data_IF_314817057991
#
_entry.id   IF_314817057991
#
_cell.length_a   1.000
_cell.length_b   1.000
_cell.length_c   1.000
_cell.angle_alpha   90.00
_cell.angle_beta   90.00
_cell.angle_gamma   90.00
#
_symmetry.space_group_name_H-M   'P 1'
#
loop_
_entity.id
_entity.type
_entity.pdbx_description
1 polymer ?
#
# COMPACT_ATOMS: atom_id res chain seq x y z
N UNK A 1 -56.03 -49.49 -24.40
CA UNK A 1 -54.27 -49.73 -24.97
C UNK A 1 -53.50 -48.38 -25.15
N UNK A 2 -52.90 -48.05 -24.29
CA UNK A 2 -51.66 -47.12 -24.32
C UNK A 2 -50.68 -46.97 -25.58
N UNK A 3 -50.81 -46.17 -26.53
CA UNK A 3 -49.83 -45.94 -27.75
C UNK A 3 -48.65 -46.19 -26.91
N UNK A 4 -47.83 -46.71 -27.44
CA UNK A 4 -46.21 -46.90 -27.12
C UNK A 4 -45.80 -45.37 -27.97
N UNK A 5 -45.60 -44.42 -27.21
CA UNK A 5 -44.67 -43.56 -27.97
C UNK A 5 -43.40 -43.96 -28.78
N UNK A 6 -43.31 -42.77 -29.94
CA UNK A 6 -42.41 -43.18 -30.90
C UNK A 6 -40.93 -42.94 -30.08
N UNK A 7 -39.97 -43.50 -30.82
CA UNK A 7 -38.50 -43.00 -30.16
C UNK A 7 -38.08 -41.81 -30.32
N UNK A 8 -38.57 -40.94 -30.59
CA UNK A 8 -37.81 -39.48 -30.90
C UNK A 8 -38.92 -38.68 -29.57
N UNK A 9 -40.25 -39.13 -29.43
CA UNK A 9 -40.91 -38.83 -28.84
C UNK A 9 -40.55 -39.01 -27.20
N UNK A 10 -39.79 -40.18 -27.06
CA UNK A 10 -39.44 -40.30 -25.97
C UNK A 10 -37.83 -39.58 -25.47
N UNK A 11 -36.93 -39.69 -26.42
CA UNK A 11 -35.99 -38.63 -26.30
C UNK A 11 -35.85 -37.12 -26.25
N UNK A 12 -37.28 -36.33 -26.62
CA UNK A 12 -37.72 -35.15 -26.59
C UNK A 12 -38.27 -34.78 -24.82
N UNK A 13 -38.93 -36.26 -24.54
CA UNK A 13 -39.10 -36.01 -22.84
C UNK A 13 -38.81 -36.24 -22.00
N UNK A 14 -37.20 -37.12 -22.47
CA UNK A 14 -36.21 -37.02 -21.74
C UNK A 14 -35.06 -35.74 -21.67
N UNK A 15 -35.29 -35.08 -22.56
CA UNK A 15 -34.53 -33.78 -22.73
C UNK A 15 -35.70 -32.81 -21.81
N UNK A 16 -36.38 -32.76 -21.92
CA UNK A 16 -37.39 -31.92 -21.33
C UNK A 16 -37.23 -31.84 -19.71
N UNK A 17 -37.56 -33.68 -19.34
CA UNK A 17 -37.35 -33.82 -17.73
C UNK A 17 -35.85 -33.54 -17.31
N UNK A 18 -34.76 -33.40 -18.62
CA UNK A 18 -33.52 -33.13 -18.14
C UNK A 18 -33.58 -31.64 -17.59
N UNK A 19 -34.02 -30.88 -18.50
CA UNK A 19 -33.93 -29.46 -18.22
C UNK A 19 -34.75 -28.96 -17.22
N UNK A 20 -35.79 -29.90 -17.05
CA UNK A 20 -37.18 -29.31 -15.97
C UNK A 20 -36.17 -29.72 -14.59
N UNK A 21 -35.16 -30.67 -14.86
CA UNK A 21 -34.29 -30.93 -13.82
C UNK A 21 -33.18 -29.92 -13.28
N UNK A 22 -33.06 -29.74 -13.92
CA UNK A 22 -31.73 -28.77 -14.05
C UNK A 22 -32.36 -26.97 -13.73
N UNK A 23 -33.56 -26.97 -14.04
CA UNK A 23 -33.97 -25.32 -13.43
C UNK A 23 -34.66 -25.83 -11.90
N UNK A 24 -35.30 -27.29 -11.78
CA UNK A 24 -34.94 -27.06 -10.38
C UNK A 24 -34.02 -26.99 -9.24
N UNK A 25 -33.51 -27.44 -9.56
CA UNK A 25 -31.18 -27.32 -9.00
C UNK A 25 -31.33 -26.57 -9.17
N UNK A 26 -31.13 -25.27 -10.15
CA UNK A 26 -30.65 -24.06 -10.12
C UNK A 26 -32.10 -23.20 -9.06
N UNK A 27 -33.31 -23.65 -9.07
CA UNK A 27 -34.51 -22.58 -7.98
C UNK A 27 -33.97 -22.96 -6.74
N UNK A 28 -33.71 -24.15 -6.17
CA UNK A 28 -33.29 -24.75 -5.16
C UNK A 28 -31.91 -24.11 -4.56
N UNK A 29 -31.27 -24.05 -5.66
CA UNK A 29 -29.46 -23.60 -4.75
C UNK A 29 -29.97 -21.90 -4.88
N UNK A 30 -30.59 -21.51 -5.21
CA UNK A 30 -31.34 -20.05 -5.21
C UNK A 30 -31.89 -20.13 -4.63
N UNK A 31 -32.69 -21.01 -3.65
CA UNK A 31 -33.53 -20.73 -2.29
C UNK A 31 -32.50 -20.86 -1.21
N UNK A 32 -31.62 -21.94 -1.54
CA UNK A 32 -30.58 -22.46 -0.10
C UNK A 32 -29.50 -20.63 -0.38
N UNK A 33 -29.25 -20.39 -1.58
CA UNK A 33 -28.61 -18.90 -1.23
C UNK A 33 -29.43 -17.49 -0.73
N UNK A 34 -30.65 -17.80 -0.73
CA UNK A 34 -31.43 -16.85 -0.33
C UNK A 34 -31.72 -17.28 1.20
N UNK A 35 -31.90 -18.45 1.32
CA UNK A 35 -32.18 -18.48 3.30
C UNK A 35 -30.67 -18.26 3.53
N UNK A 36 -29.52 -18.22 2.73
CA UNK A 36 -28.00 -17.87 3.44
C UNK A 36 -28.38 -16.28 3.87
N UNK A 37 -28.83 -15.59 2.29
CA UNK A 37 -28.74 -14.14 2.72
C UNK A 37 -29.42 -13.39 3.46
N UNK A 38 -30.62 -14.73 4.44
CA UNK A 38 -31.23 -14.34 5.74
C UNK A 38 -29.98 -13.91 6.92
N UNK A 39 -28.54 -13.99 7.05
CA UNK A 39 -27.90 -14.48 7.70
C UNK A 39 -27.93 -12.59 8.05
N UNK A 40 -28.07 -11.42 7.92
CA UNK A 40 -28.12 -9.96 8.16
C UNK A 40 -26.65 -9.37 7.80
N UNK A 41 -25.74 -10.18 6.87
CA UNK A 41 -24.76 -9.25 6.28
C UNK A 41 -24.98 -8.69 5.20
N UNK A 42 -25.42 -7.72 4.65
CA UNK A 42 -25.59 -6.94 3.26
C UNK A 42 -24.40 -7.08 2.44
N UNK A 43 -23.81 -7.89 2.30
CA UNK A 43 -22.39 -8.14 1.71
C UNK A 43 -22.28 -9.62 0.98
N UNK A 44 -23.27 -10.22 1.82
CA UNK A 44 -22.87 -11.99 1.86
C UNK A 44 -22.96 -12.41 0.66
N UNK A 45 -23.72 -11.91 -0.43
CA UNK A 45 -24.16 -12.17 -1.85
C UNK A 45 -22.68 -12.04 -2.85
N UNK A 46 -21.97 -11.52 -2.49
CA UNK A 46 -21.02 -10.60 -3.05
C UNK A 46 -19.81 -11.22 -2.31
N UNK A 47 -19.39 -11.71 -1.16
CA UNK A 47 -18.63 -12.05 -0.58
C UNK A 47 -18.72 -13.70 -1.09
N UNK A 48 -19.82 -14.14 -0.93
CA UNK A 48 -19.89 -15.66 -1.60
C UNK A 48 -19.34 -15.31 -3.48
N UNK A 49 -19.93 -14.78 -4.12
CA UNK A 49 -19.25 -14.53 -5.79
C UNK A 49 -17.61 -14.56 -5.87
N UNK A 50 -16.95 -13.59 -4.39
CA UNK A 50 -15.54 -13.37 -4.71
C UNK A 50 -14.52 -14.74 -4.25
N UNK A 51 -15.25 -15.48 -3.39
CA UNK A 51 -14.57 -17.02 -2.64
C UNK A 51 -14.80 -18.04 -3.73
N UNK A 52 -15.83 -17.65 -4.93
CA UNK A 52 -16.09 -18.60 -5.65
C UNK A 52 -15.26 -18.17 -7.13
N UNK A 53 -14.53 -16.93 -7.07
CA UNK A 53 -13.76 -16.18 -7.99
C UNK A 53 -12.20 -17.44 -7.54
N UNK A 54 -12.15 -16.90 -6.24
CA UNK A 54 -10.93 -17.34 -5.82
C UNK A 54 -10.48 -18.73 -5.42
N UNK A 55 -11.93 -19.70 -5.70
CA UNK A 55 -11.55 -21.17 -5.96
C UNK A 55 -11.16 -21.93 -6.80
N UNK A 56 -11.90 -20.79 -8.06
CA UNK A 56 -11.52 -21.10 -9.20
C UNK A 56 -9.98 -20.61 -10.10
N UNK A 57 -9.50 -19.87 -9.39
CA UNK A 57 -8.42 -19.27 -9.93
C UNK A 57 -7.07 -20.06 -10.15
N UNK A 58 -6.72 -19.87 -11.26
CA UNK A 58 -5.65 -21.32 -11.49
C UNK A 58 -4.60 -20.33 -11.62
N UNK A 59 -3.61 -20.07 -10.26
CA UNK A 59 -2.50 -19.09 -10.35
C UNK A 59 -1.14 -19.50 -11.15
N UNK A 60 -1.14 -20.46 -11.68
CA UNK A 60 -0.63 -21.07 -12.92
C UNK A 60 -0.45 -20.16 -14.26
N UNK A 61 -1.57 -19.90 -14.89
CA UNK A 61 -1.97 -19.29 -15.85
C UNK A 61 -1.58 -17.30 -15.99
N UNK A 62 -1.21 -17.15 -14.56
CA UNK A 62 -1.04 -16.05 -14.89
C UNK A 62 0.52 -15.52 -14.35
N UNK A 63 1.00 -16.27 -15.22
CA UNK A 63 2.45 -15.46 -15.53
C UNK A 63 2.61 -14.55 -15.93
N UNK A 64 3.43 -13.07 -15.09
CA UNK A 64 3.70 -11.57 -15.14
C UNK A 64 4.70 -11.79 -16.25
N UNK A 65 4.41 -10.65 -17.13
CA UNK A 65 5.88 -10.94 -17.98
C UNK A 65 7.26 -10.89 -17.67
N UNK A 66 8.22 -11.67 -18.81
CA UNK A 66 9.71 -12.26 -18.38
C UNK A 66 9.97 -10.93 -17.69
N UNK A 67 11.13 -11.44 -16.75
CA UNK A 67 12.28 -9.85 -16.34
C UNK A 67 13.01 -9.87 -17.60
N UNK A 68 12.60 -8.11 -18.01
CA UNK A 68 13.39 -7.28 -18.93
C UNK A 68 14.04 -6.62 -17.85
N UNK A 69 15.55 -6.47 -18.59
CA UNK A 69 17.18 -6.27 -17.84
C UNK A 69 16.61 -4.56 -17.32
N UNK A 70 17.39 -4.31 -16.19
CA UNK A 70 17.98 -2.96 -15.69
C UNK A 70 17.21 -1.98 -16.00
N UNK A 71 15.61 -2.10 -14.81
CA UNK A 71 14.90 -0.90 -14.93
C UNK A 71 15.31 0.75 -13.84
N UNK A 72 15.46 0.94 -14.63
CA UNK A 72 15.49 2.49 -13.80
C UNK A 72 14.52 2.84 -12.25
N UNK A 73 13.29 2.27 -12.71
CA UNK A 73 12.42 2.02 -12.48
C UNK A 73 10.97 1.10 -12.00
N UNK A 74 11.34 0.47 -10.69
CA UNK A 74 10.71 -0.63 -10.09
C UNK A 74 8.79 0.04 -9.51
N UNK A 75 8.01 -0.35 -10.18
CA UNK A 75 6.85 -0.44 -9.15
C UNK A 75 6.48 -1.72 -8.65
N UNK A 76 5.78 -1.62 -7.76
CA UNK A 76 5.20 -2.57 -6.46
C UNK A 76 4.14 -2.10 -5.76
N UNK A 77 3.57 -3.10 -5.16
CA UNK A 77 2.08 -2.77 -4.91
C UNK A 77 2.14 -3.92 -3.74
N UNK A 78 1.53 -3.52 -2.37
CA UNK A 78 1.26 -4.07 -1.26
C UNK A 78 0.05 -4.07 -0.89
N UNK A 79 -0.57 -5.16 -0.70
CA UNK A 79 -1.83 -5.41 0.05
C UNK A 79 -1.57 -4.99 1.99
N UNK A 80 -2.32 -4.27 2.46
CA UNK A 80 -2.72 -4.83 3.98
C UNK A 80 -3.86 -5.21 4.22
N UNK A 81 -3.61 -6.61 4.77
CA UNK A 81 -4.71 -7.07 5.87
C UNK A 81 -6.35 -6.15 6.08
N UNK A 82 -7.18 -6.52 6.06
CA UNK A 82 -8.44 -6.03 6.88
C UNK A 82 -8.18 -5.55 8.44
N UNK A 83 -7.88 -4.43 8.72
CA UNK A 83 -8.26 -3.84 10.17
C UNK A 83 -9.26 -4.29 11.42
N UNK A 84 -9.53 -4.13 12.57
CA UNK A 84 -10.34 -4.99 13.68
C UNK A 84 -11.35 -4.30 13.10
N UNK A 85 -11.54 -2.80 12.73
CA UNK A 85 -12.95 -2.14 12.96
C UNK A 85 -13.74 -2.36 11.32
N UNK A 86 -12.61 -2.74 10.38
CA UNK A 86 -13.02 -2.82 9.05
C UNK A 86 -13.63 -4.52 9.33
N UNK A 87 -13.55 -5.85 9.77
CA UNK A 87 -13.49 -6.79 10.10
C UNK A 87 -15.12 -6.68 11.03
N UNK A 88 -14.91 -6.02 11.63
CA UNK A 88 -15.94 -5.84 12.88
C UNK A 88 -17.13 -4.90 12.19
N UNK A 89 -16.90 -4.38 11.00
CA UNK A 89 -18.42 -3.62 10.24
C UNK A 89 -18.87 -4.84 9.15
N UNK A 90 -17.57 -6.05 8.51
CA UNK A 90 -17.96 -6.84 8.10
C UNK A 90 -17.47 -6.51 6.64
N UNK A 91 -16.65 -5.55 6.12
CA UNK A 91 -15.96 -5.08 5.53
C UNK A 91 -15.70 -6.18 4.33
N UNK A 92 -15.61 -5.94 2.80
CA UNK A 92 -15.70 -7.64 2.05
C UNK A 92 -13.73 -7.10 1.70
N UNK A 93 -12.76 -8.09 1.57
CA UNK A 93 -11.59 -8.25 0.83
C UNK A 93 -11.90 -8.32 -0.62
N UNK A 94 -11.69 -7.45 -1.10
CA UNK A 94 -11.97 -7.18 -2.85
C UNK A 94 -10.91 -7.62 -3.54
N UNK A 95 -9.43 -7.63 -2.87
CA UNK A 95 -8.06 -7.37 -3.25
C UNK A 95 -7.64 -9.03 -3.08
N UNK A 96 -7.42 -9.58 -4.40
CA UNK A 96 -7.05 -10.96 -4.27
C UNK A 96 -5.58 -11.00 -5.35
N UNK A 97 -4.16 -11.31 -5.06
CA UNK A 97 -2.98 -11.60 -5.12
C UNK A 97 -2.69 -13.27 -5.68
N UNK A 98 -2.98 -13.31 -6.58
CA UNK A 98 -2.82 -14.67 -7.37
C UNK A 98 -1.55 -15.01 -7.68
N UNK A 99 -0.29 -14.43 -7.85
CA UNK A 99 0.67 -14.32 -8.08
C UNK A 99 2.01 -13.28 -7.81
N UNK A 100 3.33 -12.99 -7.77
CA UNK A 100 4.24 -12.60 -7.02
C UNK A 100 4.22 -11.11 -8.54
N UNK A 101 3.46 -11.28 -9.55
CA UNK A 101 3.34 -9.96 -10.33
C UNK A 101 2.11 -9.25 -10.73
N UNK A 102 0.79 -10.18 -9.97
CA UNK A 102 -0.66 -9.96 -10.50
C UNK A 102 -1.24 -9.14 -9.04
N UNK A 103 -1.87 -8.43 -9.30
CA UNK A 103 -3.07 -7.69 -8.38
C UNK A 103 -4.35 -8.16 -9.46
N UNK A 104 -5.25 -9.09 -8.76
CA UNK A 104 -6.48 -8.99 -8.80
C UNK A 104 -7.57 -7.53 -8.06
N UNK A 105 -8.60 -6.76 -8.65
CA UNK A 105 -9.59 -6.34 -7.98
C UNK A 105 -11.23 -6.52 -8.11
N UNK A 106 -11.88 -7.60 -7.51
CA UNK A 106 -13.08 -7.45 -7.83
C UNK A 106 -13.90 -6.52 -7.91
N UNK A 107 -14.57 -6.00 -8.65
CA UNK A 107 -14.91 -4.79 -8.79
C UNK A 107 -16.69 -4.92 -8.75
N UNK A 108 -17.39 -5.17 -7.75
CA UNK A 108 -18.93 -5.25 -7.27
C UNK A 108 -19.67 -4.32 -8.61
N UNK A 109 -19.88 -4.51 -9.22
CA UNK A 109 -20.98 -3.90 -10.35
C UNK A 109 -22.23 -4.16 -10.15
N UNK A 110 -23.81 -3.57 -10.83
CA UNK A 110 -24.83 -3.79 -10.82
C UNK A 110 -25.43 -3.33 -11.98
N UNK A 111 -26.33 -4.50 -12.69
CA UNK A 111 -27.03 -4.10 -14.34
C UNK A 111 -28.02 -3.43 -14.49
N UNK A 112 -28.65 -2.87 -15.35
CA UNK A 112 -29.75 -2.38 -15.68
C UNK A 112 -30.83 -3.26 -14.45
N UNK A 113 -30.96 -4.75 -15.12
CA UNK A 113 -31.76 -5.02 -14.42
C UNK A 113 -31.57 -5.49 -12.87
N UNK A 114 -30.47 -5.32 -12.17
CA UNK A 114 -30.63 -4.79 -10.86
C UNK A 114 -29.58 -6.06 -10.63
N UNK A 115 -29.20 -7.17 -11.37
CA UNK A 115 -28.20 -8.51 -11.28
C UNK A 115 -26.70 -7.81 -10.37
N UNK A 116 -26.56 -8.31 -9.61
CA UNK A 116 -25.53 -8.00 -9.54
C UNK A 116 -23.88 -8.90 -9.87
N UNK A 117 -22.72 -8.81 -10.13
CA UNK A 117 -22.05 -8.99 -11.18
C UNK A 117 -20.60 -8.50 -10.33
N UNK A 118 -19.68 -9.48 -10.63
CA UNK A 118 -18.09 -8.64 -10.38
C UNK A 118 -17.41 -8.91 -11.88
N UNK A 119 -16.81 -7.82 -11.80
CA UNK A 119 -15.62 -7.74 -12.78
C UNK A 119 -14.35 -7.20 -12.25
N UNK A 120 -14.07 -8.32 -12.49
CA UNK A 120 -12.80 -8.43 -12.30
C UNK A 120 -11.30 -8.25 -13.00
N UNK A 121 -11.02 -6.68 -12.46
CA UNK A 121 -10.25 -6.46 -13.27
C UNK A 121 -8.36 -6.28 -12.53
N UNK A 122 -7.61 -7.04 -13.62
CA UNK A 122 -6.12 -7.69 -13.51
C UNK A 122 -5.06 -6.62 -13.85
N UNK A 123 -3.95 -6.03 -12.72
CA UNK A 123 -2.85 -5.40 -13.51
C UNK A 123 -1.91 -6.07 -12.70
N UNK A 124 -0.87 -5.84 -13.81
CA UNK A 124 0.60 -6.40 -13.30
C UNK A 124 1.97 -5.49 -13.14
N UNK A 125 2.35 -5.56 -12.23
CA UNK A 125 3.78 -5.11 -11.37
C UNK A 125 4.79 -5.77 -11.14
N UNK A 126 5.92 -5.28 -10.99
CA UNK A 126 7.01 -5.30 -10.98
C UNK A 126 6.89 -6.72 -9.78
N UNK A 127 6.77 -6.29 -8.38
CA UNK A 127 6.66 -7.02 -7.46
C UNK A 127 5.32 -6.62 -6.40
N UNK A 128 4.29 -7.98 -6.19
CA UNK A 128 2.74 -7.56 -5.38
C UNK A 128 3.07 -8.89 -4.30
N UNK A 129 2.89 -7.55 -2.71
CA UNK A 129 2.91 -8.59 -1.95
C UNK A 129 1.68 -8.50 -0.84
N UNK A 130 1.03 -9.78 -0.70
CA UNK A 130 -0.18 -9.86 0.10
C UNK A 130 -0.11 -9.51 1.42
N UNK A 131 -1.31 -9.92 2.15
CA UNK A 131 -1.58 -9.00 3.46
C UNK A 131 -1.07 -10.14 3.94
N UNK A 132 -0.19 -11.19 4.04
CA UNK A 132 0.75 -11.77 4.96
C UNK A 132 2.03 -10.94 4.56
N UNK A 133 2.30 -10.42 3.87
CA UNK A 133 3.80 -10.24 3.85
C UNK A 133 4.41 -9.29 4.42
N UNK A 134 5.81 -9.51 5.41
CA UNK A 134 6.23 -8.62 6.01
C UNK A 134 6.49 -7.30 5.40
N UNK A 135 7.09 -6.66 6.46
CA UNK A 135 8.27 -5.10 6.12
C UNK A 135 9.42 -5.90 5.11
N UNK A 136 10.32 -6.29 6.02
CA UNK A 136 11.24 -7.47 5.63
C UNK A 136 11.18 -7.70 4.06
N UNK A 137 10.20 -8.51 4.07
CA UNK A 137 10.11 -8.82 2.56
C UNK A 137 10.31 -7.66 1.60
N UNK A 138 8.78 -7.07 2.11
CA UNK A 138 8.65 -5.66 1.49
C UNK A 138 10.08 -4.79 0.83
N UNK A 139 10.98 -5.00 2.11
CA UNK A 139 12.14 -4.00 1.73
C UNK A 139 13.29 -4.81 0.66
N UNK A 140 13.37 -6.27 0.93
CA UNK A 140 14.33 -6.90 0.18
C UNK A 140 13.69 -6.64 -1.59
N UNK A 141 12.86 -6.55 -2.07
CA UNK A 141 12.25 -6.49 -3.37
C UNK A 141 12.06 -4.70 -3.54
N UNK A 142 12.66 -4.32 -2.68
CA UNK A 142 12.19 -2.52 -3.02
C UNK A 142 13.12 -1.84 -3.07
N UNK A 143 13.61 -1.36 -1.65
CA UNK A 143 14.59 -0.35 -1.14
C UNK A 143 16.32 -1.04 -1.08
N UNK A 144 16.41 -2.14 -0.43
CA UNK A 144 17.42 -2.97 -0.77
C UNK A 144 18.59 -3.21 -2.04
N UNK A 145 18.06 -3.22 -3.12
CA UNK A 145 18.65 -3.25 -3.89
C UNK A 145 19.20 -2.25 -4.71
N UNK A 146 18.52 -0.21 -4.25
CA UNK A 146 19.06 0.50 -4.16
C UNK A 146 20.06 0.99 -3.22
N UNK A 147 20.24 0.43 -2.11
CA UNK A 147 21.42 0.55 -1.17
C UNK A 147 22.66 0.68 -1.90
N UNK A 148 23.28 -0.25 -2.47
CA UNK A 148 24.23 -0.53 -3.58
C UNK A 148 24.25 0.73 -4.35
N UNK A 149 23.41 1.42 -4.76
CA UNK A 149 23.54 2.49 -5.83
C UNK A 149 23.77 3.75 -5.23
N UNK A 150 23.76 4.12 -3.97
CA UNK A 150 24.23 5.58 -3.21
C UNK A 150 25.97 4.88 -3.49
N UNK A 151 26.39 4.00 -3.02
CA UNK A 151 28.11 3.16 -2.97
C UNK A 151 28.72 3.61 -4.21
N UNK A 152 28.11 3.38 -5.34
CA UNK A 152 28.49 3.54 -6.79
C UNK A 152 28.33 5.03 -6.93
N UNK A 153 28.14 6.37 -6.32
CA UNK A 153 28.09 7.60 -6.37
C UNK A 153 26.52 8.06 -7.35
N UNK A 154 25.59 6.79 -7.45
CA UNK A 154 24.24 7.26 -7.25
C UNK A 154 23.18 8.13 -6.21
N UNK A 155 21.70 8.71 -7.01
CA UNK A 155 21.03 8.90 -6.16
C UNK A 155 19.78 7.98 -6.28
N UNK A 156 19.52 7.77 -5.29
CA UNK A 156 17.73 6.29 -5.08
C UNK A 156 17.05 7.21 -4.11
N UNK A 157 15.68 6.95 -4.88
CA UNK A 157 14.48 7.46 -4.47
C UNK A 157 13.76 6.30 -4.22
N UNK A 158 12.77 5.98 -2.94
CA UNK A 158 11.81 4.98 -2.84
C UNK A 158 10.90 5.69 -2.03
N UNK A 159 9.13 5.67 -3.04
CA UNK A 159 8.24 6.64 -2.69
C UNK A 159 7.56 5.14 -2.13
N UNK A 160 6.66 5.43 -0.72
CA UNK A 160 5.39 4.87 -0.17
C UNK A 160 4.28 5.86 -0.69
N UNK A 161 3.53 4.92 -1.56
CA UNK A 161 2.29 5.95 -2.41
C UNK A 161 0.80 5.36 -1.90
N UNK A 162 -0.46 5.95 -1.95
CA UNK A 162 -1.82 5.55 -2.13
C UNK A 162 -2.21 6.19 -0.58
N UNK A 163 -3.90 5.46 -0.81
CA UNK A 163 -4.58 6.29 0.39
C UNK A 163 -4.20 6.60 1.91
N UNK A 164 -4.64 7.20 2.82
CA UNK A 164 -4.90 7.32 4.00
C UNK A 164 -5.05 5.57 4.19
N UNK A 165 -4.73 5.72 5.26
CA UNK A 165 -4.39 4.15 6.19
C UNK A 165 -4.16 3.22 5.15
N UNK A 166 -3.50 2.74 4.12
CA UNK A 166 -3.08 2.00 3.37
C UNK A 166 -1.81 1.37 4.02
N UNK A 167 -1.13 2.13 4.69
CA UNK A 167 0.23 1.46 5.60
C UNK A 167 1.26 1.98 4.72
N UNK A 168 1.30 3.19 4.27
CA UNK A 168 2.38 4.13 3.72
C UNK A 168 3.47 3.93 4.93
N UNK A 169 2.96 5.01 6.08
CA UNK A 169 4.00 4.93 7.37
C UNK A 169 4.30 3.95 7.99
N UNK A 170 3.38 2.72 8.12
CA UNK A 170 3.67 1.59 8.55
C UNK A 170 4.98 0.82 7.43
N UNK A 171 5.05 0.96 6.27
CA UNK A 171 5.97 0.27 5.80
C UNK A 171 7.46 1.05 6.20
N UNK A 172 7.03 2.39 5.64
CA UNK A 172 8.67 3.28 5.87
C UNK A 172 9.24 3.11 7.02
N UNK A 173 8.27 3.78 8.01
CA UNK A 173 8.39 4.24 9.61
C UNK A 173 8.44 2.78 10.24
N UNK A 174 7.76 1.72 10.27
CA UNK A 174 7.91 0.95 11.53
C UNK A 174 6.43 0.98 11.80
N UNK A 175 6.23 0.16 12.63
CA UNK A 175 4.74 -0.17 13.29
C UNK A 175 4.57 0.98 14.70
N UNK A 176 3.40 0.91 14.83
CA UNK A 176 2.75 2.27 15.55
C UNK A 176 2.10 1.26 16.88
N UNK A 177 2.87 1.19 18.17
CA UNK A 177 2.28 0.71 19.34
C UNK A 177 1.93 2.14 20.17
N UNK A 178 0.33 2.39 20.39
CA UNK A 178 -0.22 3.31 20.31
C UNK A 178 -0.14 5.16 20.02
N UNK A 179 1.01 6.06 20.80
CA UNK A 179 1.59 7.09 20.37
C UNK A 179 3.27 6.50 19.51
N UNK A 180 3.47 5.50 20.72
CA UNK A 180 5.12 5.53 20.25
C UNK A 180 5.16 4.33 18.52
N UNK A 181 6.30 4.82 18.12
CA UNK A 181 6.67 4.00 16.22
C UNK A 181 7.82 3.70 16.71
N UNK A 182 7.78 1.99 16.61
CA UNK A 182 8.83 1.04 16.65
C UNK A 182 9.69 1.52 14.94
N UNK A 183 10.86 2.23 15.07
CA UNK A 183 11.28 2.53 13.92
C UNK A 183 12.06 1.35 13.40
N UNK A 184 12.51 0.11 14.45
CA UNK A 184 13.49 -0.92 14.27
C UNK A 184 12.85 -1.85 13.08
N UNK A 185 11.74 -1.88 12.87
CA UNK A 185 11.22 -2.92 11.72
C UNK A 185 10.39 -1.74 10.73
N UNK A 186 11.07 -0.24 10.46
CA UNK A 186 10.80 0.22 9.32
C UNK A 186 12.00 0.07 8.07
N UNK A 187 11.13 1.09 7.25
CA UNK A 187 12.70 0.80 5.62
C UNK A 187 13.45 1.83 6.38
N UNK A 188 13.48 2.53 7.22
CA UNK A 188 14.20 3.55 7.40
C UNK A 188 15.41 2.52 8.32
N UNK A 189 14.88 1.68 8.78
CA UNK A 189 16.06 0.54 10.12
C UNK A 189 16.64 -0.05 8.86
N UNK A 190 16.07 -0.78 7.76
CA UNK A 190 16.32 -1.49 7.11
C UNK A 190 17.61 -1.02 5.90
N UNK A 191 17.34 0.00 5.50
CA UNK A 191 18.65 0.88 5.05
C UNK A 191 19.46 1.28 5.72
N UNK A 192 19.26 1.75 6.50
CA UNK A 192 20.75 1.97 7.84
C UNK A 192 21.60 0.86 8.39
N UNK A 193 20.81 -0.25 8.09
CA UNK A 193 21.36 -1.57 8.50
C UNK A 193 22.59 -2.20 7.46
N UNK A 194 21.79 -1.89 6.10
CA UNK A 194 22.89 -2.20 4.85
C UNK A 194 23.68 -1.33 4.91
N UNK A 195 23.48 -0.13 4.56
CA UNK A 195 24.45 0.58 4.94
C UNK A 195 25.57 0.36 5.32
N UNK A 196 25.38 0.26 6.98
CA UNK A 196 26.36 0.34 7.91
C UNK A 196 27.25 -0.74 7.92
N UNK A 197 26.49 -1.87 7.11
CA UNK A 197 26.71 -3.17 6.43
C UNK A 197 27.95 -3.04 5.39
N UNK A 198 27.93 -2.33 4.34
CA UNK A 198 28.44 -2.27 3.79
C UNK A 198 29.83 -1.06 3.31
N UNK A 199 29.27 -0.47 4.77
CA UNK A 199 30.57 0.65 4.64
C UNK A 199 32.00 -0.04 5.49
N UNK A 200 31.60 -1.56 5.95
CA UNK A 200 32.49 -2.38 7.14
C UNK A 200 33.11 -3.11 5.52
N UNK A 201 32.55 -3.54 4.76
CA UNK A 201 33.19 -4.30 3.34
C UNK A 201 34.46 -3.79 3.03
N UNK A 202 35.11 -4.36 2.25
CA UNK A 202 36.74 -4.23 2.48
C UNK A 202 36.44 -3.18 0.82
N UNK A 203 35.87 -3.56 -0.48
CA UNK A 203 35.30 -2.60 -1.11
C UNK A 203 35.28 -1.19 -1.32
N UNK A 204 34.23 -0.80 0.05
CA UNK A 204 33.70 0.63 0.17
C UNK A 204 34.30 0.99 1.05
N UNK A 205 35.52 0.52 2.22
CA UNK A 205 36.27 1.09 3.65
C UNK A 205 37.42 1.59 3.09
N UNK A 206 37.61 1.51 2.05
CA UNK A 206 38.64 2.63 1.07
C UNK A 206 37.91 3.88 0.88
N UNK A 207 36.79 4.31 0.82
CA UNK A 207 36.34 5.61 0.27
C UNK A 207 36.15 6.64 1.56
N UNK A 208 36.16 6.09 2.47
CA UNK A 208 36.56 7.04 3.65
C UNK A 208 34.55 7.43 3.90
N UNK A 209 33.87 6.93 3.43
CA UNK A 209 33.22 7.53 3.52
C UNK A 209 31.88 8.21 4.98
N UNK A 210 31.41 9.20 5.46
CA UNK A 210 30.75 9.47 6.33
C UNK A 210 29.45 9.42 6.01
N UNK A 211 28.02 8.99 7.30
CA UNK A 211 26.76 9.35 6.97
C UNK A 211 26.14 10.10 7.63
N UNK A 212 25.24 10.79 6.76
CA UNK A 212 24.60 11.93 7.27
C UNK A 212 22.62 11.64 7.35
N UNK A 213 22.05 11.98 8.11
CA UNK A 213 20.78 11.78 8.22
C UNK A 213 20.02 13.55 7.91
N UNK A 214 19.43 13.50 7.39
CA UNK A 214 18.12 14.47 7.04
C UNK A 214 16.69 14.37 7.46
N UNK A 215 16.01 14.76 7.90
CA UNK A 215 14.51 14.55 7.73
C UNK A 215 13.57 16.08 7.84
N UNK A 216 13.22 15.83 6.87
CA UNK A 216 11.62 16.93 6.83
C UNK A 216 10.16 16.45 6.20
N UNK A 217 9.81 17.31 6.39
CA UNK A 217 8.03 17.65 5.72
C UNK A 217 8.20 18.45 4.73
N UNK A 218 7.29 18.54 3.77
CA UNK A 218 6.64 19.17 3.18
C UNK A 218 4.68 19.28 3.33
N UNK A 219 4.29 20.31 3.73
CA UNK A 219 3.14 20.98 3.86
C UNK A 219 2.87 22.18 3.40
N UNK A 220 1.55 22.04 2.70
CA UNK A 220 0.96 23.59 2.29
C UNK A 220 1.71 24.08 1.67
N UNK A 221 2.71 23.68 0.71
CA UNK A 221 3.53 24.22 -0.44
C UNK A 221 4.74 24.81 0.56
N UNK A 222 5.23 24.66 1.88
CA UNK A 222 6.26 25.04 2.43
C UNK A 222 6.95 23.67 2.84
N UNK A 223 8.46 23.87 3.13
CA UNK A 223 8.96 22.81 3.70
C UNK A 223 9.13 23.03 5.12
N UNK A 224 9.84 22.17 6.20
CA UNK A 224 9.83 22.26 6.91
C UNK A 224 10.79 20.88 7.79
N UNK A 225 11.84 21.35 8.56
CA UNK A 225 13.13 20.59 9.17
C UNK A 225 12.62 20.15 10.62
N UNK A 226 12.62 18.30 10.38
CA UNK A 226 11.98 17.92 11.37
C UNK A 226 12.66 17.74 11.97
N UNK A 227 14.29 17.59 12.22
CA UNK A 227 15.19 17.47 13.21
C UNK A 227 15.29 19.06 13.89
N UNK A 228 14.98 19.78 13.19
CA UNK A 228 14.99 21.22 13.92
C UNK A 228 13.64 22.31 14.35
N UNK A 229 12.71 21.20 15.16
CA UNK A 229 11.33 22.14 15.49
C UNK A 229 11.00 21.89 14.87
N UNK A 230 10.74 21.37 13.24
CA UNK A 230 10.02 22.12 12.49
C UNK A 230 10.13 23.79 11.83
N UNK A 231 11.25 24.44 12.08
CA UNK A 231 12.01 25.11 10.90
C UNK A 231 11.32 25.04 9.66
N UNK A 232 10.99 26.46 9.38
CA UNK A 232 10.78 26.43 8.06
C UNK A 232 11.86 26.95 6.98
N UNK A 233 11.86 25.84 6.36
CA UNK A 233 13.11 25.74 4.71
C UNK A 233 12.93 26.76 3.60
N UNK A 234 13.76 27.30 3.20
CA UNK A 234 13.71 27.86 1.96
C UNK A 234 13.81 26.99 0.52
N UNK A 235 13.59 26.86 -0.54
CA UNK A 235 13.96 25.82 -1.38
C UNK A 235 14.07 26.71 -2.50
N UNK A 236 15.54 26.47 -3.46
CA UNK A 236 15.46 27.90 -4.42
C UNK A 236 16.59 26.81 -5.21
N UNK A 237 16.55 27.20 -6.32
CA UNK A 237 17.60 26.64 -7.65
C UNK A 237 18.52 27.73 -7.80
N UNK A 238 20.04 26.74 -7.97
CA UNK A 238 21.23 27.90 -7.76
C UNK A 238 21.62 27.61 -9.43
N UNK A 239 22.55 28.19 -9.99
CA UNK A 239 23.01 28.57 -10.87
C UNK A 239 23.42 27.46 -11.72
N UNK A 240 23.46 26.38 -11.34
CA UNK A 240 23.40 25.04 -12.11
C UNK A 240 22.00 24.00 -12.01
N UNK A 241 20.71 24.84 -12.22
CA UNK A 241 19.25 24.29 -12.34
C UNK A 241 19.08 23.49 -11.34
N UNK A 242 20.08 23.15 -10.00
CA UNK A 242 19.97 22.29 -8.92
C UNK A 242 19.21 22.91 -7.83
N UNK A 243 18.07 21.76 -7.58
CA UNK A 243 17.41 22.01 -6.36
C UNK A 243 17.90 22.24 -4.80
N UNK A 244 18.56 22.85 -4.32
CA UNK A 244 18.45 23.39 -3.11
C UNK A 244 17.81 23.64 -1.91
N UNK A 245 17.90 22.84 -0.46
CA UNK A 245 16.69 23.03 0.11
C UNK A 245 17.57 23.55 1.48
N UNK A 246 17.38 25.27 1.66
CA UNK A 246 18.40 25.90 2.14
C UNK A 246 18.32 26.20 4.12
N UNK A 247 19.17 25.86 4.51
CA UNK A 247 19.08 25.26 6.04
C UNK A 247 18.68 24.08 6.50
N UNK A 248 18.45 23.28 5.52
CA UNK A 248 18.42 21.80 6.19
C UNK A 248 19.48 21.28 6.89
N UNK A 249 19.49 21.12 7.93
CA UNK A 249 20.43 20.00 9.10
C UNK A 249 20.82 18.69 8.61
N UNK A 250 21.51 18.58 8.68
CA UNK A 250 22.16 17.17 8.20
C UNK A 250 22.91 17.22 9.46
N UNK A 251 22.79 16.25 9.87
CA UNK A 251 23.62 15.29 11.12
C UNK A 251 24.24 13.95 10.67
N UNK A 252 25.76 14.07 11.10
CA UNK A 252 26.54 13.08 11.21
C UNK A 252 25.65 11.76 12.34
N UNK A 253 25.79 10.44 11.48
CA UNK A 253 25.90 8.74 12.33
C UNK A 253 26.36 8.28 12.36
N UNK A 254 26.58 7.45 13.34
CA UNK A 254 27.99 6.49 13.26
C UNK A 254 27.34 5.21 13.49
N UNK A 255 26.00 4.53 14.19
CA UNK A 255 25.70 3.68 13.90
C UNK A 255 24.40 3.36 13.67
N UNK A 256 23.71 2.27 13.58
CA UNK A 256 22.31 2.20 13.29
C UNK A 256 21.44 2.79 14.24
N UNK A 257 21.89 2.72 15.53
CA UNK A 257 21.16 3.52 16.34
C UNK A 257 20.73 5.13 16.45
N UNK A 258 21.87 5.84 15.96
CA UNK A 258 21.84 7.02 15.76
C UNK A 258 20.99 7.58 14.96
N UNK A 259 20.62 6.62 13.97
CA UNK A 259 19.71 7.01 12.98
C UNK A 259 18.07 6.75 13.14
N UNK A 260 18.54 5.39 13.63
CA UNK A 260 16.67 5.23 14.65
C UNK A 260 16.53 6.53 15.17
N UNK A 261 17.16 6.70 16.12
CA UNK A 261 17.12 8.37 17.01
C UNK A 261 16.59 9.46 16.35
N UNK A 262 17.21 9.81 14.92
CA UNK A 262 17.12 11.08 14.20
C UNK A 262 15.45 10.42 13.44
N UNK A 263 15.05 9.28 13.36
CA UNK A 263 14.13 9.10 12.50
C UNK A 263 12.87 9.29 13.66
N UNK A 264 12.85 8.61 14.95
CA UNK A 264 12.01 8.92 16.25
C UNK A 264 12.17 10.14 16.29
N UNK A 265 13.11 10.95 16.52
CA UNK A 265 12.86 13.01 16.78
C UNK A 265 12.29 13.42 15.98
N UNK A 266 12.26 12.98 14.29
CA UNK A 266 11.29 13.45 13.55
C UNK A 266 9.91 13.09 13.29
N UNK A 267 9.89 11.80 13.66
CA UNK A 267 8.87 11.52 13.93
C UNK A 267 7.71 11.86 14.96
N UNK A 268 8.01 12.47 16.51
CA UNK A 268 7.82 12.90 17.85
C UNK A 268 7.68 14.25 16.96
N UNK A 269 8.36 15.00 16.19
CA UNK A 269 8.11 16.43 16.09
C UNK A 269 7.04 16.26 14.92
N UNK A 270 6.86 15.67 14.25
CA UNK A 270 5.59 15.36 12.62
C UNK A 270 4.54 15.63 13.98
N UNK A 271 4.01 14.30 14.84
CA UNK A 271 3.20 14.31 15.89
C UNK A 271 2.69 15.49 16.71
N UNK A 272 3.67 16.06 16.86
CA UNK A 272 3.41 17.60 17.85
C UNK A 272 2.38 18.40 17.27
N UNK A 273 1.91 18.26 16.25
CA UNK A 273 1.23 19.46 15.56
C UNK A 273 -0.48 18.77 15.94
N UNK A 274 -0.84 17.62 16.37
CA UNK A 274 -1.93 17.19 16.00
C UNK A 274 -3.33 17.86 17.14
N UNK A 275 -4.01 18.95 15.88
CA UNK A 275 -5.65 19.04 16.58
C UNK A 275 -6.09 17.59 16.28
N UNK A 276 -6.60 17.23 17.74
CA UNK A 276 -7.69 16.32 17.44
C UNK A 276 -8.56 15.80 16.78
N UNK A 277 -8.55 16.18 15.48
CA UNK A 277 -9.44 14.90 14.48
C UNK A 277 -8.63 14.52 12.94
N UNK A 278 -7.46 15.41 13.17
CA UNK A 278 -6.77 14.42 11.60
C UNK A 278 -5.68 14.04 12.17
N UNK A 279 -5.51 12.79 11.26
CA UNK A 279 -4.34 11.90 11.57
C UNK A 279 -2.89 12.94 10.56
N UNK A 280 -1.99 13.54 10.32
CA UNK A 280 -1.48 14.52 10.22
C UNK A 280 -0.55 13.74 9.32
N UNK A 281 -0.31 12.58 9.41
CA UNK A 281 0.14 11.30 8.59
C UNK A 281 -0.42 11.67 6.57
N UNK A 282 -1.65 11.87 6.72
CA UNK A 282 -2.72 12.11 5.68
C UNK A 282 -2.38 13.55 4.57
N UNK A 283 -1.32 14.51 5.26
CA UNK A 283 -1.74 15.79 4.54
C UNK A 283 -0.10 16.26 4.60
N UNK A 284 0.58 15.73 5.05
CA UNK A 284 2.32 16.04 4.89
C UNK A 284 2.90 15.00 4.32
N UNK A 285 3.91 15.19 3.36
CA UNK A 285 4.49 14.33 2.98
C UNK A 285 6.07 14.73 3.93
N UNK A 286 6.86 13.23 3.82
CA UNK A 286 8.16 13.33 4.55
C UNK A 286 8.93 12.75 3.53
N UNK A 287 10.20 13.77 4.39
CA UNK A 287 11.59 12.78 3.12
C UNK A 287 12.32 12.65 4.24
N UNK A 288 13.03 11.27 4.71
CA UNK A 288 14.04 10.82 4.88
C UNK A 288 15.03 10.77 4.18
N UNK A 289 16.51 11.21 4.40
CA UNK A 289 17.36 10.88 3.22
C UNK A 289 19.11 10.81 4.27
N UNK A 290 19.74 9.98 3.26
CA UNK A 290 20.99 9.13 4.41
C UNK A 290 21.72 9.77 2.71
N UNK A 291 22.74 10.26 3.79
CA UNK A 291 23.49 10.77 2.02
C UNK A 291 24.85 10.21 2.99
N UNK A 292 25.56 9.95 1.68
CA UNK A 292 27.11 9.50 2.36
C UNK A 292 28.25 10.10 1.46
N UNK A 293 28.73 10.76 2.34
CA UNK A 293 29.83 12.34 1.96
C UNK A 293 31.20 11.37 2.14
N UNK A 294 32.18 11.74 1.01
CA UNK A 294 33.61 11.51 1.23
C UNK A 294 34.34 13.13 1.23
N UNK A 295 35.35 13.25 2.31
CA UNK A 295 35.78 14.18 2.60
C UNK A 295 35.35 15.77 2.64
N UNK A 296 33.80 15.71 2.83
CA UNK A 296 32.92 16.80 3.41
C UNK A 296 31.63 16.51 1.63
N UNK A 297 32.71 16.06 0.78
CA UNK A 297 31.92 15.87 -0.94
C UNK A 297 30.58 14.71 -0.97
N UNK A 298 29.04 14.97 -1.44
CA UNK A 298 28.58 14.30 -1.95
C UNK A 298 29.06 13.04 -2.38
N UNK A 299 28.92 11.92 -1.62
CA UNK A 299 29.24 10.48 -2.51
C UNK A 299 28.11 10.25 -3.38
N UNK A 300 27.04 9.81 -2.76
CA UNK A 300 25.40 9.61 -2.49
C UNK A 300 24.21 9.67 -1.54
N UNK A 301 23.50 9.71 -2.24
CA UNK A 301 22.13 9.70 -1.50
C UNK A 301 20.35 9.29 -1.26
N UNK A 302 20.44 8.47 -0.68
CA UNK A 302 18.72 8.02 -0.60
C UNK A 302 17.89 8.58 0.10
N UNK A 303 16.89 8.85 -0.73
CA UNK A 303 15.53 9.33 -0.25
C UNK A 303 14.64 8.40 -0.23
N UNK A 304 14.16 8.26 0.82
CA UNK A 304 12.72 7.54 1.56
C UNK A 304 11.63 8.44 1.60
N UNK A 305 10.65 8.56 0.94
CA UNK A 305 9.54 9.04 1.05
C UNK A 305 8.27 8.92 1.16
N UNK A 306 7.48 9.11 2.37
CA UNK A 306 6.26 8.91 2.84
C UNK A 306 5.13 10.34 2.17
N UNK A 307 4.49 9.78 1.10
CA UNK A 307 4.04 10.48 0.69
C UNK A 307 2.21 10.91 1.26
N UNK A 308 1.79 12.03 1.27
CA UNK A 308 0.21 12.51 1.85
C UNK A 308 -0.83 11.34 0.96
N UNK A 309 -1.95 10.98 1.52
CA UNK A 309 -2.83 10.27 1.40
C UNK A 309 -3.18 10.89 -0.37
N UNK A 310 -3.45 10.15 -0.99
CA UNK A 310 -4.19 10.35 -2.29
C UNK A 310 -5.62 10.53 -2.28
N UNK A 311 -6.49 9.82 -1.56
CA UNK A 311 -7.97 10.53 -1.62
C UNK A 311 -8.57 11.65 -1.96
N UNK A 312 -9.69 11.76 -2.47
CA UNK A 312 -10.50 12.25 -2.78
C UNK A 312 -11.11 13.34 -1.66
N UNK A 313 -11.86 14.51 -1.59
CA UNK A 313 -12.67 15.04 -0.87
C UNK A 313 -13.82 14.53 -0.51
N UNK A 314 -14.36 13.34 -0.82
CA UNK A 314 -15.77 12.49 -0.66
C UNK A 314 -15.63 11.84 0.15
N UNK A 315 -13.89 11.67 0.14
CA UNK A 315 -14.01 10.11 0.97
C UNK A 315 -13.48 10.79 2.22
N UNK A 316 -13.18 12.11 2.53
CA UNK A 316 -13.71 12.50 3.94
C UNK A 316 -14.89 13.00 4.44
N UNK A 317 -15.45 12.11 4.02
CA UNK A 317 -17.37 12.80 4.30
C UNK A 317 -18.31 11.49 5.20
N UNK A 318 -16.58 10.13 5.08
CA UNK A 318 -17.56 9.30 6.17
C UNK A 318 -17.12 9.47 7.81
N UNK A 319 -16.78 10.30 7.71
CA UNK A 319 -16.26 10.49 9.83
C UNK A 319 -17.20 11.44 10.59
N UNK A 320 -17.65 12.45 9.67
CA UNK A 320 -18.62 13.53 10.21
C UNK A 320 -20.18 13.20 10.64
N UNK A 321 -20.05 13.01 12.21
CA UNK A 321 -21.61 12.69 12.23
C UNK A 321 -22.83 14.17 11.52
N UNK A 322 -23.47 14.02 11.20
CA UNK A 322 -24.50 15.01 10.67
C UNK A 322 -24.39 16.10 11.93
N UNK A 323 -24.05 16.89 11.92
CA UNK A 323 -25.13 17.82 13.02
C UNK A 323 -25.67 18.42 12.08
N UNK A 324 -27.17 18.44 13.16
CA UNK A 324 -28.18 18.16 12.96
C UNK A 324 -28.92 19.55 12.95
N UNK A 325 -28.51 20.81 11.63
CA UNK A 325 -28.75 22.67 11.64
C UNK A 325 -30.00 22.58 11.93
N UNK A 326 -29.94 22.68 13.51
CA UNK A 326 -31.45 23.14 14.48
C UNK A 326 -30.93 24.88 14.30
N UNK A 327 -31.30 25.22 13.13
CA UNK A 327 -31.66 26.64 13.40
C UNK A 327 -33.10 27.32 13.69
N UNK A 328 -32.73 27.56 14.90
CA UNK A 328 -33.60 28.17 15.51
C UNK A 328 -33.98 29.70 14.93
N UNK A 329 -34.86 29.95 14.38
CA UNK A 329 -35.31 31.10 14.37
C UNK A 329 -35.83 31.69 15.13
N UNK A 330 -35.35 32.93 16.13
CA UNK A 330 -35.81 34.14 15.91
C UNK A 330 -34.94 34.95 16.37
#
# INVERSE_FOLDING_TARGET
MKQKKSPCLREIEKLQKQREKHRRLQLEIRAQRALAVNTGNPNYEIQSMIEECRRHLDCSQLSGPKPLEDHRICVCVRKRPLNQRETTMKDLDIITIPSDKVVMVHESKQKVDLTRYLENQTFCFDHTFDDTASNELVYQFTAQPLVESIFHKGMATCFAYGQTGSGKTHTIGGAFSGRDQDCSKGTYAMVAQDVFLLLKTSAYKKLDLKVYGTFFEIYGGKVYDLLNWKKTLQVLEDGSQQIQVVGLQEQEVCCVEDMLNLAELGNSCRTSGQTSVNAQSSRSHTVFQIILKSRGKLHGKFSLVDLAGNERGADNCQGQPEKTAGRSRD
#
